data_IF_301136764644
#
_entry.id   IF_301136764644
#
_cell.length_a   1.000
_cell.length_b   1.000
_cell.length_c   1.000
_cell.angle_alpha   90.00
_cell.angle_beta   90.00
_cell.angle_gamma   90.00
#
_symmetry.space_group_name_H-M   'P 1'
#
loop_
_entity.id
_entity.type
_entity.pdbx_description
1 polymer ?
#
# COMPACT_ATOMS: atom_id res chain seq x y z
N UNK A 1 19.07 -7.03 -17.11
CA UNK A 1 19.57 -5.60 -17.03
C UNK A 1 20.57 -5.27 -15.61
N UNK A 2 20.96 -4.50 -15.52
CA UNK A 2 22.12 -4.63 -14.42
C UNK A 2 21.70 -3.72 -13.32
N UNK A 3 21.62 -4.17 -12.16
CA UNK A 3 21.01 -3.44 -10.70
C UNK A 3 21.49 -1.75 -11.25
N UNK A 4 22.79 -1.10 -11.22
CA UNK A 4 22.61 0.05 -11.54
C UNK A 4 21.92 0.70 -12.70
N UNK A 5 21.74 -0.21 -13.94
CA UNK A 5 20.97 0.17 -14.81
C UNK A 5 19.89 0.52 -14.27
N UNK A 6 19.11 -0.28 -13.57
CA UNK A 6 17.57 -1.16 -13.15
C UNK A 6 17.21 0.66 -12.42
N UNK A 7 18.55 0.64 -11.25
CA UNK A 7 18.54 2.59 -11.00
C UNK A 7 18.47 3.64 -11.16
N UNK A 8 19.38 3.66 -12.01
CA UNK A 8 18.94 4.81 -12.90
C UNK A 8 17.52 4.90 -13.77
N UNK A 9 17.07 4.27 -14.20
CA UNK A 9 16.21 3.91 -15.02
C UNK A 9 14.83 4.22 -14.00
N UNK A 10 14.90 3.78 -13.40
CA UNK A 10 13.47 3.60 -11.84
C UNK A 10 13.29 5.34 -11.41
N UNK A 11 14.51 5.37 -11.62
CA UNK A 11 14.57 6.99 -11.44
C UNK A 11 14.15 8.21 -11.94
N UNK A 12 14.73 7.54 -13.17
CA UNK A 12 13.72 8.48 -14.55
C UNK A 12 12.92 8.39 -14.72
N UNK A 13 12.02 7.23 -14.48
CA UNK A 13 10.37 6.63 -14.93
C UNK A 13 9.87 7.45 -13.79
N UNK A 14 10.44 7.60 -12.07
CA UNK A 14 9.63 8.20 -11.00
C UNK A 14 9.71 9.72 -11.37
N UNK A 15 10.53 10.11 -11.52
CA UNK A 15 10.88 11.79 -12.35
C UNK A 15 9.58 12.06 -13.05
N UNK A 16 9.48 11.08 -14.09
CA UNK A 16 8.28 11.44 -14.63
C UNK A 16 6.76 11.18 -14.47
N UNK A 17 6.61 10.15 -13.66
CA UNK A 17 5.51 9.57 -13.03
C UNK A 17 4.49 10.00 -11.58
N UNK A 18 5.76 10.60 -10.60
CA UNK A 18 5.94 11.12 -9.12
C UNK A 18 5.66 12.58 -9.13
N UNK A 19 4.92 12.98 -8.47
CA UNK A 19 4.66 14.32 -7.45
C UNK A 19 6.39 14.46 -7.14
N UNK A 20 7.15 13.44 -6.85
CA UNK A 20 7.99 13.14 -5.38
C UNK A 20 8.66 12.36 -5.12
N UNK A 21 9.96 12.09 -5.46
CA UNK A 21 10.35 10.28 -5.06
C UNK A 21 11.92 10.83 -4.20
N UNK A 22 12.09 9.91 -3.65
CA UNK A 22 13.94 9.78 -2.70
C UNK A 22 13.93 8.37 -2.19
N UNK A 23 15.31 8.43 -2.80
CA UNK A 23 15.90 6.95 -2.85
C UNK A 23 16.59 6.86 -1.31
N UNK A 24 15.56 6.28 -0.70
CA UNK A 24 15.85 6.26 0.90
C UNK A 24 17.22 4.81 1.77
N UNK A 25 17.48 4.46 0.53
CA UNK A 25 18.69 3.50 1.04
C UNK A 25 19.04 2.83 -0.42
N UNK A 26 20.63 2.94 -0.11
CA UNK A 26 21.44 2.41 -0.83
C UNK A 26 22.10 0.58 -0.58
N UNK A 27 22.51 0.52 -1.54
CA UNK A 27 23.46 -0.96 -0.92
C UNK A 27 24.70 -0.35 -0.86
N UNK A 28 25.91 -1.22 -0.44
CA UNK A 28 27.75 -1.18 -0.11
C UNK A 28 28.62 -0.71 -1.64
N UNK A 29 27.79 -0.84 -2.80
CA UNK A 29 28.14 -0.37 -3.91
C UNK A 29 27.62 1.06 -4.31
N UNK A 30 26.44 1.80 -3.70
CA UNK A 30 25.67 3.34 -3.73
C UNK A 30 24.63 2.89 -4.51
N UNK A 31 24.23 1.92 -5.30
CA UNK A 31 23.26 1.67 -5.86
C UNK A 31 21.49 1.34 -4.86
N UNK A 32 20.83 2.40 -5.49
CA UNK A 32 19.53 2.59 -4.68
C UNK A 32 18.57 1.00 -4.86
N UNK A 33 18.19 0.59 -3.59
CA UNK A 33 17.43 -0.26 -3.05
C UNK A 33 15.95 -0.26 -2.75
N UNK A 34 16.23 1.21 -2.19
CA UNK A 34 14.57 1.55 -1.22
C UNK A 34 14.14 2.68 -1.96
N UNK A 35 13.21 2.90 -2.46
CA UNK A 35 12.48 4.49 -2.55
C UNK A 35 11.52 4.70 -2.32
N UNK A 36 11.17 5.84 -2.00
CA UNK A 36 9.91 5.98 -1.52
C UNK A 36 9.15 7.07 -2.69
N UNK A 37 8.02 7.19 -3.10
CA UNK A 37 7.56 8.07 -4.05
C UNK A 37 5.79 8.40 -3.64
N UNK A 38 5.51 9.74 -3.92
CA UNK A 38 4.34 10.60 -3.96
C UNK A 38 4.11 10.42 -5.15
N UNK A 39 2.25 10.17 -5.73
CA UNK A 39 1.75 10.34 -6.38
C UNK A 39 0.58 11.56 -6.65
N UNK A 40 0.61 12.41 -7.24
CA UNK A 40 -0.73 13.57 -7.08
C UNK A 40 -0.99 13.73 -6.20
N UNK A 41 0.52 14.53 -4.86
CA UNK A 41 0.22 14.46 -3.79
C UNK A 41 -0.96 13.67 -2.99
N UNK A 42 -1.14 12.67 -3.35
CA UNK A 42 -2.24 11.86 -2.91
C UNK A 42 -1.69 10.50 -2.25
N UNK A 43 -0.92 9.43 -3.17
CA UNK A 43 -1.04 8.55 -3.21
C UNK A 43 0.83 8.47 -2.47
N UNK A 44 0.69 7.72 -1.82
CA UNK A 44 2.45 7.61 -1.44
C UNK A 44 2.48 6.27 -1.52
N UNK A 45 3.91 6.11 -1.76
CA UNK A 45 4.17 4.08 -1.56
C UNK A 45 5.85 4.19 -1.77
N UNK A 46 6.29 2.77 -1.82
CA UNK A 46 7.59 2.22 -1.85
C UNK A 46 7.78 1.28 -2.75
N UNK A 47 9.09 1.72 -3.55
CA UNK A 47 9.82 -0.18 -4.43
C UNK A 47 10.75 -0.19 -3.51
N UNK A 48 11.20 -1.52 -3.28
CA UNK A 48 12.16 -1.93 -2.44
C UNK A 48 13.04 -3.18 -3.60
N UNK A 49 14.01 -3.40 -3.79
CA UNK A 49 15.02 -4.41 -4.53
C UNK A 49 15.34 -5.16 -2.99
N UNK A 50 15.17 -6.21 -2.79
CA UNK A 50 15.38 -6.82 -1.65
C UNK A 50 16.58 -7.98 -2.44
N UNK A 51 17.52 -8.80 -1.58
CA UNK A 51 18.20 -9.58 -2.30
C UNK A 51 17.91 -10.71 -1.78
N UNK A 52 17.69 -11.84 -2.08
CA UNK A 52 17.00 -13.06 -1.23
C UNK A 52 18.02 -13.62 -1.86
N UNK A 53 19.29 -13.61 -2.29
CA UNK A 53 20.12 -14.83 -3.38
C UNK A 53 20.78 -15.81 -2.14
N UNK A 54 20.70 -15.61 -0.58
CA UNK A 54 21.00 -16.44 0.40
C UNK A 54 19.81 -17.56 0.85
N UNK A 55 18.30 -16.81 0.57
CA UNK A 55 17.44 -17.92 1.12
C UNK A 55 16.67 -18.38 -0.12
N UNK A 56 16.12 -17.65 -1.10
CA UNK A 56 15.28 -17.89 -2.24
C UNK A 56 16.48 -18.08 -3.90
N UNK A 57 17.61 -17.44 -3.21
CA UNK A 57 18.48 -17.84 -4.81
C UNK A 57 17.85 -16.61 -5.80
N UNK A 58 16.83 -15.98 -5.47
CA UNK A 58 16.18 -14.98 -6.66
C UNK A 58 16.60 -13.65 -5.69
N UNK A 59 16.76 -12.25 -6.77
CA UNK A 59 16.33 -11.11 -6.15
C UNK A 59 15.01 -10.46 -6.23
N UNK A 60 14.68 -9.78 -5.44
CA UNK A 60 13.41 -9.25 -5.52
C UNK A 60 12.61 -7.77 -5.83
N UNK A 61 11.92 -7.81 -6.59
CA UNK A 61 11.49 -6.17 -6.40
C UNK A 61 10.06 -6.48 -6.06
N UNK A 62 9.93 -5.28 -5.10
CA UNK A 62 8.21 -5.40 -4.34
C UNK A 62 7.97 -3.70 -4.51
N UNK A 63 6.80 -3.19 -4.99
CA UNK A 63 5.71 -2.50 -5.14
C UNK A 63 4.92 -2.07 -4.31
N UNK A 64 4.84 -1.28 -3.34
CA UNK A 64 3.65 -0.53 -2.41
C UNK A 64 3.38 0.59 -2.17
N UNK A 65 1.74 0.33 -2.30
CA UNK A 65 1.03 1.37 -1.64
C UNK A 65 0.73 1.33 -0.80
N UNK A 66 0.77 2.53 0.08
CA UNK A 66 0.26 2.75 1.36
C UNK A 66 -1.40 3.38 1.17
N UNK A 67 -2.65 2.43 1.93
CA UNK A 67 -3.55 2.99 1.51
C UNK A 67 -4.71 3.93 2.44
N UNK A 68 -4.32 3.64 3.96
CA UNK A 68 -4.70 3.82 5.64
C UNK A 68 -3.87 3.61 6.63
N UNK A 69 -4.40 4.32 7.33
CA UNK A 69 -3.71 3.76 9.11
C UNK A 69 -4.57 3.34 9.44
N UNK A 70 -4.29 1.72 10.04
CA UNK A 70 -5.04 0.94 10.87
C UNK A 70 -4.46 0.84 12.48
N UNK A 71 -4.28 1.76 13.17
CA UNK A 71 -3.52 1.82 14.42
C UNK A 71 -4.61 1.37 15.28
N UNK A 72 -5.79 1.43 14.87
CA UNK A 72 -7.18 1.55 16.03
C UNK A 72 -7.95 0.88 15.22
N UNK A 73 -7.84 -0.02 14.16
CA UNK A 73 -8.46 -0.88 13.56
C UNK A 73 -8.85 -2.60 14.23
N UNK A 74 -9.72 -3.07 14.33
CA UNK A 74 -10.68 -3.78 15.62
C UNK A 74 -9.49 -5.26 14.96
N UNK A 75 -9.44 -6.54 15.17
CA UNK A 75 -9.32 -8.02 14.98
C UNK A 75 -9.78 -8.40 14.01
N UNK A 76 -11.46 -8.53 14.02
CA UNK A 76 -12.04 -8.87 13.34
C UNK A 76 -12.06 -8.25 11.79
N UNK A 77 -12.50 -6.85 12.03
CA UNK A 77 -12.00 -5.79 10.57
C UNK A 77 -10.93 -5.95 9.76
N UNK A 78 -9.73 -6.65 10.65
CA UNK A 78 -8.41 -6.98 9.71
C UNK A 78 -8.84 -7.96 9.72
N UNK A 79 -9.18 -9.02 9.76
CA UNK A 79 -9.08 -10.18 9.59
C UNK A 79 -10.03 -10.53 8.37
N UNK A 80 -11.17 -9.93 8.10
CA UNK A 80 -11.69 -9.78 6.95
C UNK A 80 -11.66 -9.24 6.05
N UNK A 81 -10.49 -7.49 6.22
CA UNK A 81 -9.67 -7.13 5.21
C UNK A 81 -9.12 -8.19 4.45
N UNK A 82 -8.13 -8.62 5.63
CA UNK A 82 -7.17 -10.26 4.84
C UNK A 82 -7.93 -10.77 3.99
N UNK A 83 -8.94 -11.64 4.25
CA UNK A 83 -10.03 -12.50 3.65
C UNK A 83 -9.64 -11.95 2.12
N UNK A 84 -9.90 -10.78 1.95
CA UNK A 84 -10.14 -10.33 0.48
C UNK A 84 -8.49 -10.54 0.20
N UNK A 85 -7.46 -10.90 0.29
CA UNK A 85 -6.44 -11.38 -0.06
C UNK A 85 -6.04 -12.41 -0.88
N UNK A 86 -7.06 -13.38 -0.93
CA UNK A 86 -7.60 -14.68 -1.87
C UNK A 86 -8.31 -14.28 -3.15
N UNK A 87 -8.55 -13.23 -3.13
CA UNK A 87 -9.11 -12.30 -4.68
C UNK A 87 -8.21 -11.64 -5.23
N UNK A 88 -6.93 -10.87 -4.66
CA UNK A 88 -6.65 -10.17 -5.21
C UNK A 88 -5.80 -11.16 -6.27
N UNK A 89 -5.24 -10.21 -7.16
CA UNK A 89 -4.66 -11.07 -8.45
C UNK A 89 -3.04 -9.78 -8.35
N UNK A 90 -2.04 -11.40 -8.12
CA UNK A 90 -0.69 -10.70 -8.20
C UNK A 90 -0.50 -9.65 -7.19
N UNK A 91 -1.09 -9.65 -5.91
CA UNK A 91 -1.02 -8.58 -5.17
C UNK A 91 -1.61 -9.05 -3.38
N UNK A 92 -1.21 -8.52 -2.64
CA UNK A 92 -1.53 -8.72 -1.20
C UNK A 92 -1.68 -7.44 -0.20
N UNK A 93 -2.68 -7.28 0.60
CA UNK A 93 -2.61 -6.26 1.27
C UNK A 93 -1.59 -6.99 2.83
N UNK A 94 -1.02 -5.78 3.45
CA UNK A 94 0.29 -6.12 4.02
C UNK A 94 -0.05 -4.93 5.49
N UNK A 95 1.00 -4.93 6.75
CA UNK A 95 0.90 -4.11 7.64
C UNK A 95 1.90 -3.95 7.55
N UNK A 96 2.93 -2.73 7.49
CA UNK A 96 3.88 -2.08 7.88
C UNK A 96 4.11 -1.09 8.81
N UNK A 97 4.67 -1.11 9.62
CA UNK A 97 4.93 -0.01 10.38
C UNK A 97 5.79 1.16 10.11
N UNK A 98 4.90 2.58 10.25
CA UNK A 98 5.56 3.77 9.95
C UNK A 98 5.85 4.43 10.80
N UNK A 99 7.11 5.56 11.27
CA UNK A 99 7.20 6.08 12.21
C UNK A 99 6.17 7.33 11.77
N UNK A 100 6.02 7.98 12.98
CA UNK A 100 4.67 9.16 13.45
C UNK A 100 6.05 10.34 13.16
N UNK A 101 6.34 11.12 12.31
CA UNK A 101 6.56 12.16 12.25
C UNK A 101 6.61 13.67 13.58
N UNK A 102 7.66 13.29 14.24
CA UNK A 102 7.96 13.99 15.10
C UNK A 102 7.97 15.71 14.67
N UNK A 103 6.78 16.33 14.67
CA UNK A 103 7.22 17.67 14.26
C UNK A 103 8.11 18.63 14.58
N UNK A 104 8.69 19.13 13.95
CA UNK A 104 10.32 20.07 13.67
C UNK A 104 10.60 20.29 15.75
N UNK A 105 11.39 19.78 15.94
CA UNK A 105 11.66 19.67 17.05
C UNK A 105 12.67 20.96 16.88
N UNK A 106 12.41 22.00 17.73
CA UNK A 106 12.69 23.21 17.47
C UNK A 106 14.39 23.68 17.31
N UNK A 107 15.01 24.21 17.13
CA UNK A 107 16.30 23.95 16.33
C UNK A 107 17.02 24.56 17.96
N UNK A 108 17.31 23.85 18.80
CA UNK A 108 17.81 24.15 19.86
C UNK A 108 19.46 25.08 19.67
N UNK A 109 19.29 26.32 19.93
CA UNK A 109 20.40 26.89 20.08
C UNK A 109 21.37 26.61 20.87
N UNK A 110 22.60 26.14 20.68
CA UNK A 110 23.76 26.15 21.02
C UNK A 110 24.07 27.40 21.75
N UNK A 111 24.33 27.52 23.43
CA UNK A 111 24.75 28.44 23.52
C UNK A 111 26.32 28.09 24.43
N UNK A 112 27.22 28.01 24.03
CA UNK A 112 28.44 27.00 24.47
C UNK A 112 28.96 27.28 26.13
N UNK A 113 28.81 26.67 26.47
CA UNK A 113 28.85 26.49 27.90
C UNK A 113 28.46 25.39 29.06
N UNK A 114 27.47 24.35 28.72
CA UNK A 114 26.84 23.85 29.76
C UNK A 114 26.95 22.57 29.33
N UNK A 115 27.65 21.36 29.94
CA UNK A 115 27.88 19.79 30.08
C UNK A 115 26.58 19.22 30.07
N UNK A 116 26.58 19.08 28.63
CA UNK A 116 24.96 18.03 28.07
C UNK A 116 25.73 16.60 29.16
N UNK A 117 24.03 16.72 30.20
CA UNK A 117 23.43 15.30 30.38
C UNK A 117 22.61 14.93 29.45
N UNK A 118 23.57 14.15 28.49
CA UNK A 118 22.79 13.42 27.29
C UNK A 118 21.55 12.60 28.33
N UNK A 119 20.36 12.93 28.32
CA UNK A 119 19.65 12.16 28.79
C UNK A 119 19.06 10.79 27.35
N UNK A 120 19.17 9.77 27.67
CA UNK A 120 18.92 8.77 27.13
C UNK A 120 17.41 8.42 27.17
N UNK A 121 16.59 9.45 26.88
CA UNK A 121 15.18 9.21 26.31
C UNK A 121 15.31 8.46 24.86
N UNK A 122 14.71 7.18 25.44
CA UNK A 122 15.22 6.18 23.86
C UNK A 122 13.64 7.15 23.27
N UNK A 123 14.18 7.33 21.71
CA UNK A 123 12.91 8.21 20.78
C UNK A 123 12.04 7.18 20.54
N UNK A 124 11.32 7.08 21.72
CA UNK A 124 10.34 6.53 21.62
C UNK A 124 9.24 6.78 20.70
N UNK A 125 9.58 6.73 19.48
CA UNK A 125 8.87 7.27 17.99
C UNK A 125 7.82 6.84 18.07
N UNK A 126 6.14 7.04 17.91
CA UNK A 126 4.85 6.71 18.07
C UNK A 126 4.99 6.11 16.58
N UNK A 127 4.92 4.84 16.76
CA UNK A 127 4.47 4.17 15.14
C UNK A 127 3.34 3.37 14.85
N UNK A 128 2.92 3.97 13.84
CA UNK A 128 2.13 3.83 13.27
C UNK A 128 1.42 2.51 12.60
N UNK A 129 0.44 1.62 12.46
CA UNK A 129 0.08 0.47 11.89
C UNK A 129 -0.65 0.77 10.45
N UNK A 130 0.27 0.84 9.15
CA UNK A 130 -0.45 1.15 8.24
C UNK A 130 -0.60 0.14 7.03
N UNK A 131 -1.72 0.50 6.52
CA UNK A 131 -2.46 -0.76 5.77
C UNK A 131 -1.70 -0.58 4.39
N UNK A 132 -1.03 -1.19 3.24
CA UNK A 132 -0.44 -1.14 2.28
C UNK A 132 -0.71 -2.43 1.01
N UNK A 133 -1.49 -2.25 0.44
CA UNK A 133 -1.56 -3.12 -0.96
C UNK A 133 -0.04 -3.47 -1.86
N UNK A 134 0.46 -4.24 -1.78
CA UNK A 134 1.80 -4.56 -2.62
C UNK A 134 2.15 -5.87 -3.62
N UNK A 135 2.89 -5.53 -4.51
CA UNK A 135 3.46 -6.41 -5.61
C UNK A 135 4.62 -7.06 -5.20
N UNK A 136 4.78 -8.10 -5.36
CA UNK A 136 6.33 -8.76 -5.34
C UNK A 136 6.49 -9.47 -6.38
N UNK A 137 7.77 -9.43 -7.07
CA UNK A 137 8.40 -10.64 -8.25
C UNK A 137 9.39 -10.57 -8.58
N UNK A 138 9.89 -11.49 -9.33
CA UNK A 138 11.22 -11.53 -9.35
C UNK A 138 12.35 -10.28 -10.12
N UNK A 139 12.99 -9.95 -9.62
CA UNK A 139 14.03 -8.84 -9.93
C UNK A 139 13.71 -8.93 -11.71
N UNK A 140 13.91 -10.01 -12.49
CA UNK A 140 14.06 -9.81 -14.16
C UNK A 140 12.66 -9.76 -14.63
N UNK A 141 11.50 -10.03 -13.56
CA UNK A 141 10.24 -9.85 -13.93
C UNK A 141 9.65 -8.63 -14.46
N UNK A 142 10.22 -7.81 -13.76
CA UNK A 142 10.09 -6.24 -13.76
C UNK A 142 10.97 -5.57 -14.49
N UNK A 143 10.19 -4.57 -15.37
CA UNK A 143 10.43 -3.47 -16.05
C UNK A 143 10.19 -1.93 -15.37
N UNK A 144 11.70 -1.23 -15.28
CA UNK A 144 11.54 -0.04 -14.98
C UNK A 144 9.97 0.66 -15.11
N UNK A 145 9.66 0.82 -16.76
CA UNK A 145 8.98 1.18 -17.45
C UNK A 145 7.73 0.91 -17.36
N UNK A 146 7.21 -0.08 -16.68
CA UNK A 146 6.01 -0.81 -16.13
C UNK A 146 5.70 -0.32 -14.76
N UNK A 147 6.20 0.15 -13.95
CA UNK A 147 5.92 1.20 -13.16
C UNK A 147 4.82 1.60 -12.19
N UNK A 148 4.20 2.51 -13.26
CA UNK A 148 3.03 2.90 -13.33
C UNK A 148 2.00 2.65 -13.44
N UNK A 149 2.36 1.39 -14.04
CA UNK A 149 1.20 0.14 -14.53
C UNK A 149 0.89 -0.50 -13.19
N UNK A 150 2.21 -1.43 -12.78
CA UNK A 150 1.86 -1.74 -11.24
C UNK A 150 1.13 -0.89 -10.03
N UNK A 151 1.46 0.24 -10.15
CA UNK A 151 0.73 1.54 -9.26
C UNK A 151 -0.75 1.53 -9.04
N UNK A 152 -0.81 1.77 -11.00
CA UNK A 152 -2.62 1.86 -11.18
C UNK A 152 -3.21 0.41 -11.14
N UNK A 153 -2.59 -0.77 -11.19
CA UNK A 153 -3.39 -1.56 -10.86
C UNK A 153 -3.20 -2.25 -9.30
N UNK A 154 -2.31 -1.89 -8.61
CA UNK A 154 -2.27 -1.66 -6.95
C UNK A 154 -3.81 -0.75 -6.41
N UNK A 155 -3.81 0.67 -7.03
CA UNK A 155 -4.48 1.36 -6.47
C UNK A 155 -6.27 0.90 -7.24
N UNK A 156 -5.84 0.36 -7.95
CA UNK A 156 -7.54 -0.45 -8.77
C UNK A 156 -8.08 -1.33 -8.26
N UNK A 157 -7.10 -2.29 -7.65
CA UNK A 157 -7.36 -3.55 -7.01
C UNK A 157 -8.34 -2.46 -5.39
N UNK A 158 -7.35 -2.15 -4.85
CA UNK A 158 -7.04 -1.71 -3.22
C UNK A 158 -8.49 -0.77 -3.11
N UNK A 159 -9.22 0.41 -4.50
CA UNK A 159 -10.92 0.98 -4.78
C UNK A 159 -11.68 -0.38 -4.72
N UNK A 160 -11.17 -1.28 -5.51
CA UNK A 160 -12.63 -2.27 -5.48
C UNK A 160 -12.65 -2.86 -4.73
N UNK A 161 -12.02 -3.36 -3.13
CA UNK A 161 -11.95 -4.09 -2.09
C UNK A 161 -12.27 -3.51 -1.25
N UNK A 162 -11.43 -2.20 -0.98
CA UNK A 162 -12.01 -0.94 0.00
C UNK A 162 -12.87 -0.41 -0.30
N UNK A 163 -13.57 -0.27 -0.86
CA UNK A 163 -15.26 0.54 -1.49
C UNK A 163 -15.99 -0.53 -1.07
N UNK A 164 -16.13 -1.85 -1.28
CA UNK A 164 -16.89 -3.21 -1.09
C UNK A 164 -17.90 -3.34 0.14
N UNK A 165 -16.70 -2.72 1.49
CA UNK A 165 -17.19 -2.65 2.76
C UNK A 165 -18.71 -2.03 3.33
N UNK A 166 -18.22 -0.70 2.33
CA UNK A 166 -19.54 0.90 2.71
C UNK A 166 -20.54 0.30 1.70
N UNK A 167 -20.80 -0.44 1.05
CA UNK A 167 -22.25 -0.44 0.41
C UNK A 167 -23.22 -1.50 1.51
N UNK A 168 -22.15 -2.13 1.89
CA UNK A 168 -23.58 -3.83 2.30
C UNK A 168 -24.01 -3.08 3.73
N UNK A 169 -24.14 -2.01 4.13
CA UNK A 169 -24.79 -1.79 5.54
C UNK A 169 -26.41 -1.10 4.96
N UNK A 170 -27.18 -0.91 4.19
CA UNK A 170 -28.30 -0.10 3.24
C UNK A 170 -29.32 -1.06 2.77
N UNK A 171 -29.45 -2.47 2.62
CA UNK A 171 -29.95 -3.56 1.85
C UNK A 171 -31.31 -4.17 2.82
N UNK A 172 -31.56 -4.02 4.15
CA UNK A 172 -32.59 -4.71 4.35
C UNK A 172 -33.63 -3.96 5.66
N UNK A 173 -34.46 -3.04 5.32
CA UNK A 173 -35.76 -2.71 5.74
C UNK A 173 -36.30 -1.87 4.79
N UNK A 174 -36.86 -2.62 3.80
CA UNK A 174 -38.17 -2.32 3.18
C UNK A 174 -38.80 -3.45 2.85
N UNK A 175 -39.49 -4.21 3.89
CA UNK A 175 -40.63 -5.26 3.65
C UNK A 175 -42.18 -4.48 4.08
N UNK A 176 -42.58 -3.60 2.91
CA UNK A 176 -43.91 -3.71 2.82
C UNK A 176 -44.38 -4.86 2.15
N UNK A 177 -45.18 -5.76 2.70
CA UNK A 177 -46.32 -6.47 3.00
C UNK A 177 -46.99 -6.00 1.54
N UNK A 178 -47.00 -7.51 0.14
CA UNK A 178 -47.99 -7.43 -1.23
C UNK A 178 -49.16 -8.36 -0.49
N UNK A 179 -50.07 -8.08 0.09
CA UNK A 179 -51.50 -9.21 0.15
C UNK A 179 -51.29 -9.76 -1.06
N UNK A 180 -52.13 -11.07 -1.24
CA UNK A 180 -52.53 -11.69 -1.92
C UNK A 180 -53.69 -11.28 -2.51
N UNK A 181 -53.99 -11.04 -3.59
CA UNK A 181 -55.31 -11.61 -4.48
C UNK A 181 -54.85 -12.00 -5.70
N UNK A 182 -55.58 -13.54 -5.82
CA UNK A 182 -55.90 -14.32 -6.98
C UNK A 182 -55.90 -13.16 -8.47
N UNK A 183 -55.56 -14.07 -9.74
CA UNK A 183 -56.36 -14.64 -10.76
C UNK A 183 -56.06 -15.31 -11.78
N UNK A 184 -55.95 -16.63 -11.53
CA UNK A 184 -55.99 -17.24 -12.69
C UNK A 184 -56.54 -17.05 -13.80
N UNK A 185 -56.88 -17.17 -14.81
CA UNK A 185 -57.48 -16.64 -16.11
C UNK A 185 -57.17 -17.50 -17.35
N UNK A 186 -57.35 -18.71 -17.38
CA UNK A 186 -57.35 -19.68 -18.55
C UNK A 186 -57.40 -18.71 -19.48
N UNK A 187 -56.64 -18.92 -20.50
CA UNK A 187 -56.99 -19.37 -21.97
C UNK A 187 -56.40 -19.87 -22.99
N UNK A 188 -57.08 -21.12 -23.66
CA UNK A 188 -56.36 -22.04 -24.14
C UNK A 188 -55.82 -21.73 -25.84
N UNK A 189 -55.20 -22.41 -26.40
CA UNK A 189 -55.31 -22.53 -28.28
C UNK A 189 -54.48 -23.47 -28.21
N UNK A 190 -54.63 -24.78 -28.50
CA UNK A 190 -54.47 -26.03 -29.68
C UNK A 190 -53.25 -25.64 -30.87
N UNK A 191 -52.39 -26.65 -30.45
CA UNK A 191 -51.81 -27.44 -31.56
C UNK A 191 -50.70 -27.32 -32.27
#
# INVERSE_FOLDING_TARGET
>A
MEPADFAVRIEEVMAEECSSYECVLVNDDEIGVLWTFVIEDTFSGYLSVEDNEETLKVRTVTVGVHLKDITEISRDELLELFSSNAELISANFSVVKVPVAQDEAEPVILDEGEDLEISDEEDSSEMRDMLIIQTRLPFEAFSPDDFGGFVQNLLFQAEMFLTRGEDDENDDLDDPGFDDEDDEQDDDLDD
#
